data_IF_627660737512
#
_entry.id   IF_627660737512
#
_cell.length_a   1.000
_cell.length_b   1.000
_cell.length_c   1.000
_cell.angle_alpha   90.00
_cell.angle_beta   90.00
_cell.angle_gamma   90.00
#
_symmetry.space_group_name_H-M   'P 1'
#
loop_
_entity.id
_entity.type
_entity.pdbx_description
1 polymer ?
#
# COMPACT_ATOMS: atom_id res chain seq x y z
N UNK A 1 9.35 49.00 6.33
CA UNK A 1 8.51 48.23 5.78
C UNK A 1 9.71 46.88 4.95
N UNK A 2 10.75 46.42 5.28
CA UNK A 2 11.28 45.52 4.66
C UNK A 2 11.28 44.40 5.24
N UNK A 3 10.98 43.91 6.53
CA UNK A 3 10.89 42.98 6.68
C UNK A 3 9.77 41.98 6.18
N UNK A 4 9.07 41.89 6.09
CA UNK A 4 7.45 41.74 6.30
C UNK A 4 7.65 40.77 4.80
N UNK A 5 8.29 40.76 3.60
CA UNK A 5 8.34 40.40 2.33
C UNK A 5 9.31 39.12 2.45
N UNK A 6 10.31 38.82 3.43
CA UNK A 6 11.03 37.91 4.36
C UNK A 6 10.17 36.73 4.45
N UNK A 7 9.21 37.18 5.26
CA UNK A 7 8.29 36.46 6.09
C UNK A 7 7.18 35.93 4.84
N UNK A 8 6.79 36.39 4.14
CA UNK A 8 5.98 36.02 3.28
C UNK A 8 6.66 34.61 2.49
N UNK A 9 8.10 34.76 2.43
CA UNK A 9 9.02 33.90 1.25
C UNK A 9 9.29 33.23 2.19
N UNK A 10 9.19 32.80 3.29
CA UNK A 10 9.33 31.71 4.78
C UNK A 10 8.06 30.64 4.68
N UNK A 11 6.99 31.21 4.61
CA UNK A 11 6.17 30.75 4.42
C UNK A 11 5.73 30.00 3.31
N UNK A 12 6.03 30.17 2.00
CA UNK A 12 6.29 29.45 0.42
C UNK A 12 7.10 28.29 0.99
N UNK A 13 7.86 28.05 1.60
CA UNK A 13 8.63 26.90 1.73
C UNK A 13 8.62 25.48 2.44
N UNK A 14 7.07 26.32 3.68
CA UNK A 14 6.73 25.33 4.27
C UNK A 14 5.53 23.92 3.69
N UNK A 15 4.89 24.86 2.77
CA UNK A 15 4.09 23.94 2.01
C UNK A 15 4.20 22.38 1.16
N UNK A 16 5.14 21.19 2.12
CA UNK A 16 5.38 20.17 1.46
C UNK A 16 4.00 19.21 1.66
N UNK A 17 3.08 19.28 0.42
CA UNK A 17 1.93 18.88 0.51
C UNK A 17 2.38 17.28 -0.04
N UNK A 18 2.62 16.39 0.69
CA UNK A 18 3.10 15.23 0.42
C UNK A 18 1.32 14.78 -0.22
N UNK A 19 1.20 14.77 -1.41
CA UNK A 19 0.09 13.91 -2.21
C UNK A 19 0.33 12.29 -2.23
N UNK A 20 -0.46 11.79 -0.86
CA UNK A 20 -0.76 10.53 -0.48
C UNK A 20 -1.01 9.94 -2.18
N UNK A 21 -0.40 10.01 -3.34
CA UNK A 21 -0.25 9.00 -4.50
C UNK A 21 -0.86 7.81 -4.09
N UNK A 22 -1.60 7.44 -3.58
CA UNK A 22 -2.12 5.64 -3.35
C UNK A 22 -1.85 5.15 -5.12
N UNK A 23 -1.40 4.97 -5.46
CA UNK A 23 -0.55 4.19 -6.71
C UNK A 23 -1.20 2.59 -6.79
N UNK A 24 -2.50 2.79 -6.89
CA UNK A 24 -3.23 0.89 -7.05
C UNK A 24 -2.40 0.74 -8.47
N UNK A 25 -1.91 -0.13 -8.11
CA UNK A 25 -0.90 -1.04 -9.61
C UNK A 25 -1.98 -1.99 -9.96
N UNK A 26 -2.88 -1.82 -11.01
CA UNK A 26 -3.51 -2.87 -12.00
C UNK A 26 -3.25 -3.45 -12.86
N UNK A 27 -1.84 -3.62 -12.57
CA UNK A 27 -0.98 -4.18 -13.55
C UNK A 27 -1.04 -5.90 -13.31
N UNK A 28 -1.59 -6.49 -12.53
CA UNK A 28 -2.81 -7.83 -12.25
C UNK A 28 -4.04 -7.86 -12.99
N UNK A 29 -4.38 -6.52 -13.15
CA UNK A 29 -6.13 -7.17 -13.55
C UNK A 29 -6.07 -7.32 -14.82
N UNK A 30 -5.23 -7.15 -15.80
CA UNK A 30 -5.47 -7.72 -16.97
C UNK A 30 -5.05 -9.46 -17.25
N UNK A 31 -4.12 -9.95 -16.39
CA UNK A 31 -3.17 -11.54 -16.86
C UNK A 31 -3.61 -11.93 -15.97
N UNK A 32 -4.77 -12.14 -15.10
CA UNK A 32 -5.46 -13.16 -14.16
C UNK A 32 -7.12 -13.18 -14.82
N UNK A 33 -7.44 -14.12 -15.59
CA UNK A 33 -8.82 -14.17 -16.19
C UNK A 33 -10.25 -14.37 -15.42
N UNK A 34 -9.71 -14.71 -14.65
CA UNK A 34 -10.60 -15.26 -12.81
C UNK A 34 -10.31 -14.27 -11.50
N UNK A 35 -9.28 -13.62 -10.98
CA UNK A 35 -9.14 -13.28 -10.66
C UNK A 35 -8.41 -11.40 -9.91
N UNK A 36 -9.28 -11.07 -9.21
CA UNK A 36 -8.21 -9.66 -9.01
C UNK A 36 -7.54 -9.42 -7.78
N UNK A 37 -6.62 -9.12 -7.88
CA UNK A 37 -5.59 -8.93 -6.83
C UNK A 37 -5.30 -7.18 -6.65
N UNK A 38 -6.05 -6.56 -5.49
CA UNK A 38 -5.95 -5.71 -5.11
C UNK A 38 -4.69 -5.31 -4.21
N UNK A 39 -3.45 -4.58 -4.59
CA UNK A 39 -2.00 -4.47 -3.11
C UNK A 39 -2.67 -3.11 -3.24
N UNK A 40 -1.98 -2.57 -1.78
CA UNK A 40 -2.03 -1.25 -1.32
C UNK A 40 -0.34 -1.52 -0.84
N UNK A 41 -0.03 -0.50 -0.07
CA UNK A 41 1.54 -0.27 0.11
C UNK A 41 1.59 1.16 0.62
N UNK A 42 2.02 0.72 1.96
CA UNK A 42 1.78 1.73 2.73
C UNK A 42 3.03 2.33 3.35
N UNK A 43 3.27 3.75 4.27
CA UNK A 43 4.55 4.19 4.20
C UNK A 43 4.66 4.43 5.43
N UNK A 44 4.95 3.35 6.38
CA UNK A 44 5.13 3.55 7.70
C UNK A 44 6.48 3.18 8.22
N UNK A 45 7.45 3.41 7.31
CA UNK A 45 9.10 2.92 7.38
C UNK A 45 9.30 4.79 6.71
N UNK A 46 8.32 5.53 6.52
CA UNK A 46 9.14 6.81 5.81
C UNK A 46 9.72 6.86 4.23
N UNK A 47 10.63 6.79 3.71
CA UNK A 47 11.40 6.55 2.41
C UNK A 47 11.01 5.79 1.99
N UNK A 48 11.74 4.92 3.14
CA UNK A 48 12.01 2.90 3.03
C UNK A 48 10.13 2.24 2.47
N UNK A 49 9.29 2.67 2.19
CA UNK A 49 7.98 2.14 2.21
C UNK A 49 7.42 1.87 3.61
N UNK A 50 6.52 0.77 3.91
CA UNK A 50 6.34 0.40 4.80
C UNK A 50 5.79 -1.29 4.45
N UNK A 51 4.53 -1.47 5.36
CA UNK A 51 3.60 -2.80 5.31
C UNK A 51 2.96 -3.12 4.01
N UNK A 52 2.80 -3.79 3.21
CA UNK A 52 1.77 -4.30 2.26
C UNK A 52 0.49 -4.84 2.73
N UNK A 53 -0.47 -4.86 1.89
CA UNK A 53 -1.59 -5.79 2.37
C UNK A 53 -2.13 -5.90 0.77
N UNK A 54 -2.55 -7.48 0.79
CA UNK A 54 -3.04 -7.84 -0.66
C UNK A 54 -4.56 -8.45 -0.16
N UNK A 55 -5.29 -7.54 -1.14
CA UNK A 55 -6.83 -8.18 -1.81
C UNK A 55 -6.56 -9.66 -2.69
N UNK A 56 -6.90 -10.98 -2.35
CA UNK A 56 -6.85 -11.58 -3.54
C UNK A 56 -8.79 -11.91 -3.75
N UNK A 57 -9.60 -11.48 -4.85
CA UNK A 57 -10.86 -12.05 -5.07
C UNK A 57 -10.64 -12.53 -6.40
N UNK A 58 -11.41 -13.79 -5.87
CA UNK A 58 -11.48 -15.17 -6.60
C UNK A 58 -12.70 -15.65 -7.19
N UNK A 59 -13.18 -16.66 -8.15
CA UNK A 59 -13.98 -17.33 -8.16
C UNK A 59 -13.56 -19.28 -8.35
N UNK A 60 -13.81 -20.19 -6.89
CA UNK A 60 -14.01 -21.10 -7.12
C UNK A 60 -15.12 -22.14 -6.39
N UNK A 61 -15.57 -22.85 -7.77
CA UNK A 61 -16.91 -23.83 -7.64
C UNK A 61 -18.07 -23.33 -7.16
N UNK A 62 -18.79 -22.07 -7.78
CA UNK A 62 -19.49 -21.18 -7.83
C UNK A 62 -19.48 -19.97 -6.73
N UNK A 63 -18.82 -20.12 -5.95
CA UNK A 63 -18.22 -19.15 -4.89
C UNK A 63 -17.44 -18.16 -5.40
N UNK A 64 -17.82 -16.80 -4.80
CA UNK A 64 -16.95 -15.80 -5.15
C UNK A 64 -15.89 -15.52 -3.44
N UNK A 65 -14.79 -15.77 -3.46
CA UNK A 65 -14.02 -15.76 -2.45
C UNK A 65 -12.92 -14.90 -2.25
N UNK A 66 -12.77 -14.27 -1.69
CA UNK A 66 -11.84 -13.26 -0.75
C UNK A 66 -10.54 -13.67 0.26
N UNK A 67 -9.24 -13.47 -0.09
CA UNK A 67 -8.21 -13.83 0.69
C UNK A 67 -7.48 -12.84 1.10
N UNK A 68 -7.42 -12.00 2.22
CA UNK A 68 -6.98 -10.59 2.76
C UNK A 68 -6.09 -11.36 3.55
N UNK A 69 -4.76 -10.76 2.74
CA UNK A 69 -3.07 -10.69 3.88
C UNK A 69 -2.85 -9.58 4.38
N UNK A 70 -2.68 -9.34 5.47
CA UNK A 70 -1.81 -8.04 5.79
C UNK A 70 -0.44 -8.49 6.80
N UNK A 71 0.74 -7.96 6.22
CA UNK A 71 1.95 -8.09 6.19
C UNK A 71 2.26 -7.09 7.01
N UNK A 72 3.15 -7.75 8.47
CA UNK A 72 3.67 -6.52 9.26
C UNK A 72 5.05 -6.30 8.65
N UNK A 73 5.60 -5.24 9.10
CA UNK A 73 6.85 -4.25 8.28
C UNK A 73 7.90 -4.04 10.00
N UNK A 74 9.17 -4.50 9.88
CA UNK A 74 10.25 -4.21 10.53
C UNK A 74 11.22 -3.36 9.83
N UNK A 75 10.49 -1.89 10.10
CA UNK A 75 11.62 -1.06 9.23
C UNK A 75 13.28 -0.49 9.74
N UNK A 76 13.83 -1.75 10.87
CA UNK A 76 14.72 -1.77 11.00
C UNK A 76 15.93 -3.01 10.33
N UNK A 77 15.04 -3.89 9.77
CA UNK A 77 15.62 -5.25 8.99
C UNK A 77 15.49 -5.13 8.15
N UNK A 78 16.80 -5.39 7.12
CA UNK A 78 16.61 -5.58 5.63
C UNK A 78 17.57 -6.62 5.40
N UNK A 79 16.60 -7.37 4.23
CA UNK A 79 17.11 -8.64 3.54
C UNK A 79 18.46 -8.39 3.00
N UNK A 80 19.04 -9.40 2.37
CA UNK A 80 20.38 -9.34 1.68
C UNK A 80 20.35 -8.31 0.22
N UNK A 81 19.30 -8.17 -0.17
CA UNK A 81 18.90 -7.21 -1.04
C UNK A 81 18.51 -5.79 -0.75
N UNK A 82 18.90 -5.61 0.70
CA UNK A 82 18.57 -3.85 1.53
C UNK A 82 16.96 -3.63 1.03
N UNK A 83 15.88 -4.76 0.87
CA UNK A 83 14.58 -4.42 1.05
C UNK A 83 14.17 -4.43 2.61
N UNK A 84 13.06 -3.77 2.74
CA UNK A 84 12.54 -4.26 3.98
C UNK A 84 11.88 -5.49 4.48
N UNK A 85 12.46 -5.88 5.87
CA UNK A 85 11.54 -7.85 5.12
C UNK A 85 10.62 -7.42 6.17
N UNK A 86 9.13 -8.25 5.37
CA UNK A 86 7.85 -8.42 5.83
C UNK A 86 7.47 -9.72 5.90
N UNK A 87 7.05 -9.87 7.05
CA UNK A 87 6.40 -10.83 7.62
C UNK A 87 4.84 -11.07 7.54
N UNK A 88 4.05 -12.11 7.07
CA UNK A 88 2.51 -11.99 7.44
C UNK A 88 2.02 -12.35 8.82
N UNK A 89 1.35 -11.07 8.78
CA UNK A 89 0.80 -10.86 10.97
C UNK A 89 -0.68 -11.48 10.40
N UNK A 90 -1.56 -11.12 9.51
CA UNK A 90 -2.66 -11.53 9.29
C UNK A 90 -3.50 -11.86 8.13
N UNK A 91 -4.05 -12.87 8.25
CA UNK A 91 -4.82 -13.68 6.75
C UNK A 91 -6.41 -14.14 7.32
N UNK A 92 -6.94 -13.66 6.38
CA UNK A 92 -8.66 -13.86 6.71
C UNK A 92 -8.89 -14.18 4.98
N UNK A 93 -10.02 -15.51 5.55
CA UNK A 93 -10.44 -16.25 3.81
C UNK A 93 -12.06 -15.63 4.13
N UNK A 94 -12.96 -14.82 3.08
CA UNK A 94 -14.25 -14.75 3.55
C UNK A 94 -14.70 -15.17 1.97
N UNK A 95 -15.77 -15.83 2.59
CA UNK A 95 -17.05 -15.97 1.23
C UNK A 95 -17.34 -14.88 0.86
N UNK A 96 -17.30 -14.05 -0.62
CA UNK A 96 -18.11 -12.89 -0.82
C UNK A 96 -19.58 -13.26 -1.30
N UNK A 97 -19.56 -14.26 -2.26
CA UNK A 97 -21.29 -14.75 -2.44
C UNK A 97 -21.13 -16.42 -2.95
N UNK A 98 -22.27 -16.99 -3.22
CA UNK A 98 -22.34 -18.25 -3.90
C UNK A 98 -23.00 -18.09 -4.86
N UNK A 99 -23.08 -18.21 -6.05
CA UNK A 99 -24.06 -18.37 -6.92
C UNK A 99 -25.24 -19.50 -6.99
#
# INVERSE_FOLDING_TARGET
MKNGFAILLLILLISCSKSSNINYSFDNILSYKDTIFIKSRFADCGEWGGHNEIIKVYSEKEQTKLVYTRYRVDCGVRDSTGSIVQNEEAKKNIVLSTS
#
